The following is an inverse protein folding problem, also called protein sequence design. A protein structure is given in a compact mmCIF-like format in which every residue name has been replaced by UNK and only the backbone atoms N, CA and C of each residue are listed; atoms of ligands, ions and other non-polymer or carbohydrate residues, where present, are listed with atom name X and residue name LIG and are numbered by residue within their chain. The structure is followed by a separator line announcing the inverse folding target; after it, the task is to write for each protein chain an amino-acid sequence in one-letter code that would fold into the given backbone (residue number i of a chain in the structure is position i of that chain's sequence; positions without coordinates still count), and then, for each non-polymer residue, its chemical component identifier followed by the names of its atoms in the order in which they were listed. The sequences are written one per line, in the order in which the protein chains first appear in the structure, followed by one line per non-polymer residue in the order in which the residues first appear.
data_IF_425368038403
#
_entry.id   IF_425368038403
#
_cell.length_a   1.000
_cell.length_b   1.000
_cell.length_c   1.000
_cell.angle_alpha   90.00
_cell.angle_beta   90.00
_cell.angle_gamma   90.00
#
_symmetry.space_group_name_H-M   'P 1'
#
loop_
_entity.id
_entity.type
_entity.pdbx_description
1 polymer ?
#
# COMPACT_ATOMS: atom_id res chain seq x y z
N UNK A 1 41.72 -1.37 -26.73
CA UNK A 1 41.30 -2.51 -25.74
C UNK A 1 40.63 -1.33 -24.25
N UNK A 2 39.37 -1.74 -24.01
CA UNK A 2 38.76 -0.96 -23.12
C UNK A 2 39.64 -1.54 -21.41
N UNK A 3 40.00 -0.81 -21.17
CA UNK A 3 40.68 -0.83 -19.69
C UNK A 3 39.79 -1.11 -18.64
N UNK A 4 38.82 -2.44 -18.18
CA UNK A 4 38.01 -2.57 -16.89
C UNK A 4 38.75 -1.60 -15.93
N UNK A 5 38.47 -0.81 -14.85
CA UNK A 5 38.45 -0.13 -13.92
C UNK A 5 38.23 -0.86 -13.35
N UNK A 6 38.55 -1.76 -12.38
CA UNK A 6 38.61 -2.75 -11.33
C UNK A 6 38.61 -1.65 -9.88
N UNK A 7 37.66 -1.77 -9.41
CA UNK A 7 37.47 -0.98 -8.35
C UNK A 7 38.31 -1.73 -6.88
N UNK A 8 39.14 -1.27 -5.90
CA UNK A 8 39.41 -1.88 -5.15
C UNK A 8 38.93 -2.13 -3.95
N UNK A 9 38.91 -3.31 -3.97
CA UNK A 9 38.07 -3.89 -2.50
C UNK A 9 37.99 -3.77 -1.55
N UNK A 10 38.65 -2.88 -1.27
CA UNK A 10 38.76 -2.20 0.14
C UNK A 10 37.64 -1.50 0.59
N UNK A 11 36.93 -1.07 -0.37
CA UNK A 11 35.75 -0.01 -0.80
C UNK A 11 34.27 -1.25 -1.14
N UNK A 12 34.01 -2.73 -1.62
CA UNK A 12 33.18 -3.32 -1.48
C UNK A 12 32.50 -3.24 0.18
N UNK A 13 31.08 -3.14 0.07
CA UNK A 13 29.97 -3.48 1.01
C UNK A 13 30.47 -4.79 1.45
N UNK A 14 30.67 -5.50 2.86
CA UNK A 14 30.16 -6.49 3.15
C UNK A 14 28.66 -7.11 3.22
N UNK A 15 28.31 -7.98 2.67
CA UNK A 15 27.56 -8.84 2.15
C UNK A 15 27.11 -10.00 3.31
N UNK A 16 26.10 -9.88 4.27
CA UNK A 16 25.77 -10.68 5.14
C UNK A 16 24.17 -11.10 4.91
N UNK A 17 23.63 -12.97 4.64
CA UNK A 17 22.71 -13.59 4.92
C UNK A 17 21.98 -13.27 5.96
N UNK A 18 20.43 -12.69 6.44
CA UNK A 18 19.69 -12.76 7.50
C UNK A 18 18.13 -13.81 6.98
N UNK A 19 18.12 -14.64 7.61
CA UNK A 19 17.22 -15.53 8.04
C UNK A 19 15.76 -14.73 7.60
N UNK A 20 14.78 -14.77 7.04
CA UNK A 20 13.10 -14.38 7.24
C UNK A 20 12.54 -15.43 7.89
N UNK A 21 11.57 -15.31 8.30
CA UNK A 21 10.37 -16.16 8.43
C UNK A 21 10.37 -16.79 7.81
N UNK A 22 9.98 -18.49 8.25
CA UNK A 22 10.00 -19.40 7.64
C UNK A 22 10.48 -20.57 7.51
N UNK A 23 11.05 -21.91 6.99
CA UNK A 23 11.80 -23.23 6.85
C UNK A 23 13.51 -22.16 6.60
N UNK A 24 14.26 -22.14 7.60
CA UNK A 24 15.51 -22.25 7.86
C UNK A 24 16.53 -22.78 6.53
N UNK A 25 15.53 -24.24 6.05
CA UNK A 25 16.25 -25.23 5.24
C UNK A 25 16.01 -24.46 3.94
N UNK A 26 15.43 -23.65 3.02
CA UNK A 26 15.08 -23.52 2.49
C UNK A 26 15.95 -21.80 2.06
N UNK A 27 16.55 -21.65 0.96
CA UNK A 27 17.54 -20.53 0.48
C UNK A 27 16.99 -19.36 0.12
N UNK A 28 15.91 -20.11 -0.12
CA UNK A 28 14.42 -18.57 -0.84
C UNK A 28 14.19 -17.62 0.59
N UNK A 29 14.19 -18.34 2.01
CA UNK A 29 13.65 -17.77 2.88
C UNK A 29 15.02 -17.24 3.69
N UNK A 30 16.11 -16.52 3.02
CA UNK A 30 16.94 -15.60 3.15
C UNK A 30 17.13 -14.30 2.71
N UNK A 31 17.40 -13.61 3.03
CA UNK A 31 17.49 -12.33 2.83
C UNK A 31 19.22 -11.43 3.19
N UNK A 32 19.42 -11.24 1.26
CA UNK A 32 21.01 -10.87 1.84
C UNK A 32 20.91 -9.34 2.09
N UNK A 33 21.64 -8.62 2.93
CA UNK A 33 21.92 -6.88 3.28
C UNK A 33 23.37 -7.10 3.27
N UNK A 34 23.40 -6.21 2.27
CA UNK A 34 24.80 -5.16 2.07
C UNK A 34 25.28 -4.52 3.06
N UNK A 35 26.31 -4.36 4.46
CA UNK A 35 26.96 -3.75 5.09
C UNK A 35 27.67 -1.89 4.76
N UNK A 36 27.18 -0.97 4.61
CA UNK A 36 27.68 0.00 4.00
C UNK A 36 29.08 0.52 5.19
N UNK A 37 30.18 1.04 4.46
CA UNK A 37 30.68 1.80 5.45
C UNK A 37 30.18 3.00 5.76
N UNK A 38 30.84 3.12 7.26
CA UNK A 38 30.75 4.24 7.56
C UNK A 38 30.05 5.65 7.38
N UNK A 39 31.64 6.14 6.57
CA UNK A 39 31.52 7.42 5.41
C UNK A 39 30.57 7.29 4.43
N UNK A 40 30.05 6.19 3.76
CA UNK A 40 29.13 5.96 2.70
C UNK A 40 27.56 6.18 3.54
N UNK A 41 27.64 5.34 5.03
CA UNK A 41 26.02 5.67 5.37
C UNK A 41 25.92 7.26 5.83
N UNK A 42 27.19 8.55 6.07
CA UNK A 42 26.84 9.64 6.47
C UNK A 42 26.52 10.44 5.43
N UNK A 43 27.36 10.14 3.87
CA UNK A 43 27.03 10.64 2.93
C UNK A 43 25.69 10.09 2.38
N UNK A 44 24.80 9.00 2.71
CA UNK A 44 23.76 8.68 2.56
C UNK A 44 22.57 9.61 2.88
N UNK A 45 23.13 9.75 3.99
CA UNK A 45 21.82 10.56 5.10
C UNK A 45 21.88 12.03 4.61
N UNK A 46 23.14 12.76 4.38
CA UNK A 46 22.80 13.57 3.66
C UNK A 46 21.95 13.90 2.32
N UNK A 47 22.41 12.51 1.38
CA UNK A 47 21.67 12.74 0.06
C UNK A 47 19.90 12.32 0.63
N UNK A 48 19.72 11.75 1.47
CA UNK A 48 18.50 11.58 1.73
C UNK A 48 17.57 12.49 2.42
N UNK A 49 18.17 13.40 3.31
CA UNK A 49 17.93 14.71 4.16
C UNK A 49 17.31 15.85 2.66
N UNK A 50 18.10 15.98 1.69
CA UNK A 50 18.41 16.93 0.53
C UNK A 50 16.53 16.49 0.04
N UNK A 51 16.13 15.68 -0.67
CA UNK A 51 14.66 15.54 -0.82
C UNK A 51 13.77 14.93 -0.45
N UNK A 52 13.86 14.68 1.57
CA UNK A 52 12.76 14.87 2.44
C UNK A 52 11.35 15.49 2.01
N UNK A 53 11.94 16.58 2.65
CA UNK A 53 10.83 18.10 2.23
C UNK A 53 9.60 18.12 1.23
N UNK A 54 10.25 17.55 -0.04
CA UNK A 54 9.38 17.54 -1.22
C UNK A 54 8.88 16.48 -1.03
N UNK A 55 9.39 14.87 -0.77
CA UNK A 55 8.92 14.19 -0.88
C UNK A 55 7.42 13.82 0.26
N UNK A 56 7.76 14.89 1.31
CA UNK A 56 6.38 14.61 2.03
C UNK A 56 5.73 15.58 1.72
N UNK A 57 5.57 16.36 0.43
CA UNK A 57 4.52 16.84 -0.37
C UNK A 57 4.01 16.41 -1.28
N UNK A 58 4.45 15.40 -1.76
CA UNK A 58 4.40 14.17 -2.61
C UNK A 58 3.17 12.72 -2.21
N UNK A 59 2.35 12.90 -3.05
CA UNK A 59 0.95 12.28 -2.28
C UNK A 59 0.46 11.67 -1.20
N UNK A 60 -0.75 12.02 -0.73
CA UNK A 60 -1.26 11.17 0.36
C UNK A 60 -1.59 9.88 0.55
N UNK A 61 -1.37 8.65 -0.96
CA UNK A 61 -1.80 7.42 -1.09
C UNK A 61 -0.26 6.85 -0.90
N UNK A 62 0.86 7.60 -1.09
CA UNK A 62 2.24 6.47 -0.66
C UNK A 62 2.21 6.39 1.28
N UNK A 63 2.06 5.72 1.39
CA UNK A 63 2.25 6.00 3.35
C UNK A 63 3.57 5.18 3.71
N UNK A 64 4.06 4.74 3.11
CA UNK A 64 5.29 3.45 3.45
C UNK A 64 6.65 4.60 3.37
N UNK A 65 7.65 4.28 4.33
CA UNK A 65 8.49 5.43 4.78
C UNK A 65 8.78 6.60 4.78
N UNK A 66 7.61 7.39 5.45
CA UNK A 66 7.37 8.36 5.95
C UNK A 66 7.19 8.58 7.20
N UNK A 67 8.31 9.49 8.38
CA UNK A 67 7.77 10.07 9.25
C UNK A 67 6.64 10.24 9.76
N UNK A 68 5.89 9.63 10.77
CA UNK A 68 4.74 9.90 11.45
C UNK A 68 3.60 9.10 10.75
N UNK A 69 3.74 8.30 9.55
CA UNK A 69 2.69 7.18 9.01
C UNK A 69 3.76 6.03 9.54
N UNK A 70 2.62 5.22 10.45
CA UNK A 70 3.06 3.67 11.20
C UNK A 70 2.28 2.66 10.09
N UNK A 71 2.38 1.57 10.21
CA UNK A 71 1.71 0.29 9.98
C UNK A 71 0.60 0.44 10.44
N UNK A 72 0.26 0.66 11.64
CA UNK A 72 -0.82 0.51 12.48
C UNK A 72 -1.71 1.61 12.04
N UNK A 73 -1.27 2.87 11.47
CA UNK A 73 -2.60 3.87 11.19
C UNK A 73 -2.69 3.38 9.77
N UNK A 74 -2.27 2.52 9.01
CA UNK A 74 -2.74 2.01 7.62
C UNK A 74 -4.11 0.70 7.97
N UNK A 75 -3.25 -0.14 8.41
CA UNK A 75 -4.18 -0.99 9.33
C UNK A 75 -5.27 0.18 9.44
N UNK A 76 -5.37 0.80 10.66
CA UNK A 76 -6.51 1.52 10.86
C UNK A 76 -7.63 2.06 10.00
N UNK A 77 -6.76 2.68 9.21
CA UNK A 77 -7.68 2.90 7.93
C UNK A 77 -8.36 2.19 6.86
N UNK A 78 -7.18 1.12 7.10
CA UNK A 78 -8.10 -0.27 6.18
C UNK A 78 -9.23 -0.77 6.83
N UNK A 79 -9.49 -0.19 8.49
CA UNK A 79 -10.35 -1.05 9.03
C UNK A 79 -11.48 -0.15 8.58
N UNK A 80 -11.16 1.27 8.95
CA UNK A 80 -12.56 2.08 8.70
C UNK A 80 -13.12 2.06 7.39
N UNK A 81 -12.52 2.16 6.30
CA UNK A 81 -12.69 2.10 4.67
C UNK A 81 -13.45 0.59 4.41
N UNK A 82 -13.13 -0.68 4.76
CA UNK A 82 -14.20 -1.84 5.22
C UNK A 82 -15.24 -1.72 5.82
N UNK A 83 -15.09 -1.06 7.04
CA UNK A 83 -16.40 -1.12 8.14
C UNK A 83 -17.41 0.04 7.02
N UNK A 84 -17.34 1.07 6.54
CA UNK A 84 -18.14 1.56 6.09
C UNK A 84 -18.80 0.83 4.99
N UNK A 85 -17.94 0.31 4.38
CA UNK A 85 -18.64 -0.30 3.31
C UNK A 85 -19.34 -1.59 3.13
N UNK A 86 -19.10 -2.12 4.53
CA UNK A 86 -19.91 -3.38 5.09
C UNK A 86 -21.07 -2.35 5.47
N UNK A 87 -21.49 -1.26 6.30
CA UNK A 87 -22.05 -0.37 6.75
C UNK A 87 -23.03 -0.26 5.68
N UNK A 88 -23.02 0.48 4.30
CA UNK A 88 -23.53 0.60 3.39
C UNK A 88 -24.12 -0.14 2.70
N UNK A 89 -23.54 -1.66 2.28
CA UNK A 89 -24.27 -2.66 2.25
C UNK A 89 -25.45 -2.96 2.65
N UNK A 90 -25.17 -3.19 4.05
CA UNK A 90 -26.21 -3.22 5.03
C UNK A 90 -26.97 -2.48 4.97
N UNK A 91 -27.33 -1.35 4.44
CA UNK A 91 -28.23 -0.26 4.48
C UNK A 91 -28.57 -0.24 3.48
N UNK A 92 -27.94 -0.70 1.99
CA UNK A 92 -28.62 -0.87 0.86
C UNK A 92 -29.63 -2.26 0.90
N UNK A 93 -28.89 -3.21 1.39
CA UNK A 93 -29.90 -4.48 1.72
C UNK A 93 -31.20 -4.27 2.44
N UNK A 94 -31.14 -3.60 3.32
CA UNK A 94 -32.24 -3.18 3.90
C UNK A 94 -33.53 -2.21 3.04
N UNK A 95 -32.87 -1.20 2.55
CA UNK A 95 -34.17 -0.60 1.85
C UNK A 95 -34.81 -1.49 0.38
N UNK A 96 -33.40 -2.13 -0.07
CA UNK A 96 -34.00 -2.97 -1.26
C UNK A 96 -35.30 -4.19 -0.49
N UNK A 97 -34.85 -4.61 0.60
CA UNK A 97 -36.13 -5.58 1.22
C UNK A 97 -37.55 -4.78 1.54
N UNK A 98 -37.40 -3.86 2.07
CA UNK A 98 -38.08 -2.93 2.85
C UNK A 98 -39.32 -2.49 1.61
N UNK A 99 -38.59 -2.26 0.44
CA UNK A 99 -39.32 -1.38 -1.01
C UNK A 99 -39.43 -2.07 -2.21
N UNK A 100 -38.90 -3.59 -2.13
CA UNK A 100 -39.23 -4.05 -3.24
C UNK A 100 -38.24 -4.15 -4.29
N UNK A 101 -37.52 -3.59 -4.18
CA UNK A 101 -35.86 -3.12 -5.06
C UNK A 101 -35.98 -1.63 -5.55
N UNK A 102 -35.32 -1.07 -6.33
CA UNK A 102 -34.98 0.55 -6.91
C UNK A 102 -35.14 0.45 -8.17
N UNK A 103 -35.81 1.53 -8.51
CA UNK A 103 -35.72 1.49 -9.89
C UNK A 103 -35.27 2.44 -10.65
N UNK A 104 -34.45 2.57 -11.81
CA UNK A 104 -33.83 3.72 -12.45
C UNK A 104 -34.34 3.69 -14.30
N UNK A 105 -34.95 4.94 -14.05
CA UNK A 105 -35.87 5.41 -15.24
C UNK A 105 -36.94 4.43 -15.33
N UNK A 106 -37.75 4.45 -14.28
CA UNK A 106 -39.09 4.20 -14.30
C UNK A 106 -39.33 2.82 -13.81
N UNK A 107 -37.77 2.09 -14.62
CA UNK A 107 -38.11 0.48 -14.60
C UNK A 107 -37.17 -0.58 -13.18
N UNK A 108 -37.43 -1.41 -13.02
CA UNK A 108 -36.94 -2.22 -11.63
C UNK A 108 -35.19 -2.53 -11.93
N UNK A 109 -34.76 -2.46 -11.03
CA UNK A 109 -33.42 -2.80 -11.62
C UNK A 109 -33.39 -4.49 -11.36
N UNK A 110 -32.83 -5.30 -11.78
CA UNK A 110 -32.83 -6.57 -12.44
C UNK A 110 -31.77 -7.41 -11.27
N UNK A 111 -30.85 -6.38 -10.66
CA UNK A 111 -30.03 -7.20 -9.84
C UNK A 111 -29.52 -5.69 -8.74
N UNK A 112 -28.98 -6.72 -7.47
CA UNK A 112 -28.53 -5.71 -6.51
C UNK A 112 -27.04 -5.10 -6.81
N UNK A 113 -26.20 -5.71 -7.95
CA UNK A 113 -25.69 -5.02 -8.11
C UNK A 113 -25.31 -4.25 -9.04
N UNK A 114 -26.69 -4.43 -10.02
CA UNK A 114 -26.97 -3.19 -10.75
C UNK A 114 -27.47 -1.86 -10.37
N UNK A 115 -28.39 -2.23 -9.24
CA UNK A 115 -28.97 -1.29 -8.55
C UNK A 115 -27.11 -0.30 -7.70
N UNK A 116 -26.19 -0.74 -7.14
CA UNK A 116 -24.95 -0.36 -6.77
C UNK A 116 -24.18 0.37 -7.53
N UNK A 117 -23.81 -0.40 -8.98
CA UNK A 117 -23.01 0.07 -10.16
C UNK A 117 -23.80 1.66 -10.25
N UNK A 118 -25.32 1.88 -10.73
CA UNK A 118 -26.32 3.22 -10.76
C UNK A 118 -26.70 3.73 -10.10
N UNK A 119 -26.30 3.66 -8.54
CA UNK A 119 -26.82 4.42 -7.62
C UNK A 119 -27.19 5.78 -7.77
N UNK A 120 -26.58 6.06 -8.07
CA UNK A 120 -27.33 7.55 -8.65
C UNK A 120 -27.90 8.06 -10.20
N UNK A 121 -28.09 7.16 -10.18
CA UNK A 121 -29.40 7.09 -11.36
C UNK A 121 -31.09 6.14 -10.84
N UNK A 122 -30.80 5.70 -9.89
CA UNK A 122 -31.80 4.99 -9.46
C UNK A 122 -32.43 5.93 -8.30
N UNK A 123 -33.96 5.47 -8.07
CA UNK A 123 -35.18 6.37 -7.44
C UNK A 123 -35.65 5.17 -6.26
N UNK A 124 -36.25 5.30 -5.70
CA UNK A 124 -37.41 4.86 -4.65
C UNK A 124 -38.49 4.60 -5.23
N UNK A 125 -38.97 3.07 -5.34
CA UNK A 125 -40.27 2.66 -6.22
C UNK A 125 -41.65 3.79 -5.54
#
# INVERSE_FOLDING_TARGET
MRKKKIWPTDKAPLVITLPKKGNLRQCQNYRTISLISHTSKVMLDIILNHPKPKAEELSEEIADFRACRSTVEKIFICWILIDSVIGFKKAFDRVWHVLGGFQCRGRPCSSHSDALQNLHQCSLP
#
